data_IF_634947144478
#
_entry.id   IF_634947144478
#
_cell.length_a   1.000
_cell.length_b   1.000
_cell.length_c   1.000
_cell.angle_alpha   90.00
_cell.angle_beta   90.00
_cell.angle_gamma   90.00
#
_symmetry.space_group_name_H-M   'P 1'
#
loop_
_entity.id
_entity.type
_entity.pdbx_description
1 polymer ?
#
# COMPACT_ATOMS: atom_id res chain seq x y z
N UNK A 1 45.63 -21.40 -31.22
CA UNK A 1 44.41 -22.17 -31.92
C UNK A 1 43.57 -22.82 -31.64
N UNK A 2 42.19 -22.24 -30.73
CA UNK A 2 41.58 -23.49 -30.21
C UNK A 2 40.47 -23.80 -31.37
N UNK A 3 40.97 -25.68 -31.85
CA UNK A 3 40.43 -26.16 -32.61
C UNK A 3 38.97 -26.66 -32.10
N UNK A 4 37.67 -26.41 -31.72
CA UNK A 4 36.59 -26.84 -31.41
C UNK A 4 36.28 -28.39 -32.34
N UNK A 5 36.13 -29.07 -32.01
CA UNK A 5 35.62 -30.60 -32.49
C UNK A 5 33.85 -30.41 -32.40
N UNK A 6 32.63 -30.67 -34.05
CA UNK A 6 32.22 -30.18 -34.40
C UNK A 6 30.60 -30.93 -33.43
N UNK A 7 31.10 -32.23 -32.40
CA UNK A 7 30.63 -32.67 -31.31
C UNK A 7 30.19 -31.73 -30.54
N UNK A 8 31.57 -31.17 -30.18
CA UNK A 8 31.53 -29.99 -29.11
C UNK A 8 30.20 -28.98 -29.02
N UNK A 9 30.22 -28.72 -30.31
CA UNK A 9 29.58 -27.50 -30.87
C UNK A 9 28.02 -27.48 -30.68
N UNK A 10 27.80 -28.73 -31.23
CA UNK A 10 26.26 -29.85 -31.01
C UNK A 10 25.90 -29.87 -29.73
N UNK A 11 26.93 -30.24 -28.76
CA UNK A 11 26.35 -30.64 -27.24
C UNK A 11 26.10 -28.63 -26.65
N UNK A 12 26.89 -28.13 -27.15
CA UNK A 12 26.74 -26.58 -26.73
C UNK A 12 25.76 -26.41 -26.98
N UNK A 13 25.49 -26.32 -28.16
CA UNK A 13 23.73 -25.59 -28.70
C UNK A 13 22.93 -26.44 -27.86
N UNK A 14 22.74 -27.74 -28.23
CA UNK A 14 21.52 -28.57 -27.68
C UNK A 14 21.74 -27.99 -26.11
N UNK A 15 22.42 -27.92 -25.56
CA UNK A 15 22.44 -27.44 -23.77
C UNK A 15 21.71 -26.05 -23.82
N UNK A 16 22.72 -24.97 -24.37
CA UNK A 16 21.97 -24.03 -24.62
C UNK A 16 20.44 -23.81 -24.88
N UNK A 17 19.90 -24.74 -25.73
CA UNK A 17 18.80 -24.96 -26.28
C UNK A 17 17.60 -25.39 -25.34
N UNK A 18 18.65 -26.24 -24.53
CA UNK A 18 17.89 -27.27 -23.32
C UNK A 18 17.91 -25.63 -22.06
N UNK A 19 17.98 -24.90 -21.42
CA UNK A 19 18.85 -24.66 -20.49
C UNK A 19 17.92 -23.18 -20.84
N UNK A 20 17.58 -22.50 -21.97
CA UNK A 20 16.75 -21.31 -22.26
C UNK A 20 15.89 -20.93 -22.20
N UNK A 21 14.70 -22.11 -21.72
CA UNK A 21 13.02 -22.06 -21.69
C UNK A 21 13.25 -21.76 -20.28
N UNK A 22 14.52 -22.45 -19.12
CA UNK A 22 14.27 -22.79 -17.97
C UNK A 22 14.60 -21.05 -17.24
N UNK A 23 15.47 -20.49 -17.98
CA UNK A 23 16.44 -19.25 -17.75
C UNK A 23 15.27 -18.02 -18.25
N UNK A 24 14.38 -18.11 -19.20
CA UNK A 24 13.14 -17.12 -19.60
C UNK A 24 12.55 -17.30 -18.85
N UNK A 25 12.12 -18.48 -17.69
CA UNK A 25 11.48 -18.18 -16.59
C UNK A 25 11.67 -17.66 -15.52
N UNK A 26 12.98 -17.91 -15.44
CA UNK A 26 13.30 -17.37 -14.10
C UNK A 26 13.49 -15.81 -14.15
N UNK A 27 13.96 -14.88 -15.71
CA UNK A 27 14.02 -13.96 -16.03
C UNK A 27 12.83 -13.03 -15.79
N UNK A 28 11.65 -13.70 -16.12
CA UNK A 28 10.04 -13.18 -15.84
C UNK A 28 9.40 -12.98 -14.54
N UNK A 29 10.24 -13.89 -13.49
CA UNK A 29 9.76 -14.00 -12.15
C UNK A 29 10.14 -12.82 -11.88
N UNK A 30 11.62 -12.95 -11.83
CA UNK A 30 12.52 -11.75 -11.39
C UNK A 30 11.91 -9.99 -12.01
N UNK A 31 11.44 -10.07 -13.37
CA UNK A 31 11.08 -8.83 -13.62
C UNK A 31 9.86 -8.58 -12.73
N UNK A 32 8.77 -9.79 -12.89
CA UNK A 32 7.48 -9.29 -12.29
C UNK A 32 7.61 -9.41 -10.87
N UNK A 33 8.44 -10.09 -9.85
CA UNK A 33 8.55 -9.27 -8.43
C UNK A 33 9.42 -7.66 -8.58
N UNK A 34 10.18 -7.57 -9.43
CA UNK A 34 10.53 -6.19 -9.41
C UNK A 34 9.54 -5.19 -9.49
N UNK A 35 8.93 -4.96 -10.35
CA UNK A 35 7.68 -4.32 -10.69
C UNK A 35 6.69 -4.25 -9.42
N UNK A 36 5.77 -5.39 -9.03
CA UNK A 36 5.66 -5.68 -7.81
C UNK A 36 6.21 -5.02 -6.63
N UNK A 37 7.57 -5.29 -6.26
CA UNK A 37 8.22 -4.43 -5.52
C UNK A 37 8.18 -3.08 -5.46
N UNK A 38 8.22 -2.52 -6.61
CA UNK A 38 8.27 -1.15 -6.57
C UNK A 38 6.73 -0.79 -6.64
N UNK A 39 5.70 -1.45 -7.08
CA UNK A 39 4.54 -0.68 -6.61
C UNK A 39 3.84 -0.98 -5.14
N UNK A 40 4.28 -2.08 -4.47
CA UNK A 40 4.32 -1.76 -3.24
C UNK A 40 4.87 -0.85 -2.22
N UNK A 41 6.35 -0.40 -2.71
CA UNK A 41 7.19 0.62 -2.29
C UNK A 41 6.37 2.03 -2.64
N UNK A 42 5.99 2.14 -3.77
CA UNK A 42 5.19 3.59 -3.92
C UNK A 42 3.78 3.49 -2.96
N UNK A 43 3.22 2.89 -3.07
CA UNK A 43 1.60 2.62 -2.17
C UNK A 43 1.88 2.94 -0.90
N UNK A 44 3.29 2.31 -0.15
CA UNK A 44 3.52 2.53 1.21
C UNK A 44 4.08 4.05 1.12
N UNK A 45 4.94 4.32 0.36
CA UNK A 45 5.01 6.09 0.58
C UNK A 45 3.93 6.67 0.37
N UNK A 46 2.70 6.78 -0.43
CA UNK A 46 1.79 7.19 -0.89
C UNK A 46 0.70 7.30 0.84
N UNK A 47 0.59 6.26 1.17
CA UNK A 47 -0.24 6.23 2.43
C UNK A 47 0.77 6.65 3.72
N UNK A 48 2.27 6.39 3.95
CA UNK A 48 2.79 7.01 4.45
C UNK A 48 2.95 8.92 4.92
N UNK A 49 3.15 9.20 3.61
CA UNK A 49 2.57 10.80 3.52
C UNK A 49 0.74 11.35 4.07
N UNK A 50 0.19 10.34 3.57
CA UNK A 50 -1.18 10.93 4.00
C UNK A 50 -1.64 10.69 5.48
N UNK A 51 -0.74 9.48 6.05
CA UNK A 51 -0.60 8.96 7.31
C UNK A 51 -0.23 10.65 8.48
N UNK A 52 1.25 11.11 7.43
CA UNK A 52 1.71 11.76 8.21
C UNK A 52 1.41 13.45 8.04
N UNK A 53 0.45 13.62 6.81
CA UNK A 53 -0.23 14.90 6.92
C UNK A 53 -1.34 14.39 7.71
N UNK A 54 -2.18 13.77 7.92
CA UNK A 54 -3.27 13.67 8.60
C UNK A 54 -3.01 13.71 10.85
N UNK A 55 -1.69 13.16 10.83
CA UNK A 55 -1.20 13.26 12.03
C UNK A 55 -0.67 14.73 12.77
N UNK A 56 -0.45 15.10 11.33
CA UNK A 56 0.57 16.87 11.27
C UNK A 56 -1.02 17.72 11.78
N UNK A 57 -1.69 17.42 10.96
CA UNK A 57 -3.50 18.16 11.17
C UNK A 57 -4.20 18.24 12.44
N UNK A 58 -3.91 16.71 13.21
CA UNK A 58 -4.82 16.23 14.50
C UNK A 58 -3.82 16.91 15.18
N UNK A 59 -2.46 17.06 15.09
CA UNK A 59 -1.55 18.15 16.50
C UNK A 59 -2.17 19.36 15.94
N UNK A 60 -2.12 19.76 15.19
CA UNK A 60 -2.69 21.36 15.18
C UNK A 60 -3.41 21.75 15.32
N UNK A 61 -4.83 20.64 15.15
CA UNK A 61 -6.25 20.93 16.35
C UNK A 61 -6.16 20.49 17.81
N UNK A 62 -5.67 19.32 18.01
CA UNK A 62 -5.24 19.31 19.60
C UNK A 62 -4.47 20.02 20.27
N UNK A 63 -3.59 21.00 19.92
CA UNK A 63 -2.94 21.71 20.39
C UNK A 63 -3.47 22.86 20.82
N UNK A 64 -4.17 23.35 20.06
CA UNK A 64 -5.51 24.46 20.46
C UNK A 64 -6.25 24.23 21.46
N UNK A 65 -5.89 23.08 21.92
CA UNK A 65 -7.47 22.38 23.00
C UNK A 65 -6.36 21.85 24.24
N UNK A 66 -5.06 21.55 24.55
CA UNK A 66 -4.28 21.25 25.39
C UNK A 66 -3.04 21.72 25.55
N UNK A 67 -2.60 22.65 26.69
CA UNK A 67 -1.09 23.05 26.98
C UNK A 67 -0.43 21.61 26.84
N UNK A 68 1.09 21.69 26.72
CA UNK A 68 1.51 20.35 26.53
C UNK A 68 2.32 19.30 27.53
N UNK A 69 1.37 18.58 27.63
CA UNK A 69 1.41 17.25 28.44
C UNK A 69 1.88 16.24 27.45
N UNK A 70 3.91 16.09 27.74
CA UNK A 70 4.43 15.22 26.95
C UNK A 70 3.94 13.57 27.34
N UNK A 71 3.32 12.88 26.21
CA UNK A 71 3.67 11.56 25.92
C UNK A 71 3.32 11.23 24.38
N UNK A 72 4.52 11.01 24.22
CA UNK A 72 4.81 10.55 22.69
C UNK A 72 3.99 9.37 23.27
N UNK A 73 3.29 8.58 22.53
CA UNK A 73 2.63 6.94 22.33
C UNK A 73 4.32 6.94 21.33
N UNK A 74 4.94 5.66 22.39
CA UNK A 74 6.10 5.03 21.94
C UNK A 74 4.86 4.55 20.37
N UNK A 75 4.75 5.13 19.45
CA UNK A 75 4.36 4.53 17.53
C UNK A 75 5.59 3.88 17.51
N UNK A 76 6.17 2.83 17.75
CA UNK A 76 6.93 1.69 17.02
C UNK A 76 6.93 2.18 15.69
N UNK A 77 7.86 3.09 15.16
CA UNK A 77 8.28 3.53 14.14
C UNK A 77 7.63 2.01 13.39
N UNK A 78 6.88 2.05 12.53
CA UNK A 78 6.32 1.00 11.53
C UNK A 78 7.82 1.04 10.67
N UNK A 79 8.32 0.09 10.88
CA UNK A 79 9.49 -0.16 9.98
C UNK A 79 8.86 -0.37 9.09
N UNK A 80 8.93 0.91 8.19
CA UNK A 80 7.88 0.35 6.92
C UNK A 80 8.70 -1.07 6.13
N UNK A 81 8.38 -2.03 6.39
CA UNK A 81 8.12 -3.76 6.49
C UNK A 81 9.12 -4.05 5.34
N UNK A 82 10.78 -4.39 4.76
CA UNK A 82 11.15 -4.38 3.62
C UNK A 82 9.71 -4.90 2.86
N UNK A 83 9.98 -4.29 1.59
CA UNK A 83 8.50 -5.38 0.40
C UNK A 83 8.52 -6.44 0.41
N UNK A 84 7.10 -7.34 1.51
CA UNK A 84 7.30 -8.88 1.43
C UNK A 84 6.37 -9.12 0.82
N UNK A 85 5.81 -8.54 -0.26
CA UNK A 85 4.58 -9.08 -1.48
C UNK A 85 5.58 -10.00 -2.58
N UNK A 86 5.05 -11.28 -2.23
CA UNK A 86 5.53 -12.34 -3.36
C UNK A 86 4.40 -12.95 -3.60
N UNK A 87 3.87 -12.48 -5.05
CA UNK A 87 2.68 -13.47 -5.71
C UNK A 87 2.53 -14.93 -5.75
N UNK A 88 3.46 -15.59 -5.74
CA UNK A 88 3.71 -16.76 -6.06
C UNK A 88 3.26 -17.17 -4.28
N UNK A 89 3.16 -16.90 -3.35
CA UNK A 89 2.94 -17.49 -1.68
C UNK A 89 1.76 -16.59 -1.30
N UNK A 90 2.15 -15.11 -1.45
CA UNK A 90 1.06 -14.15 -0.84
C UNK A 90 -0.69 -14.48 -1.21
N UNK A 91 -1.13 -14.07 -0.08
CA UNK A 91 -2.65 -14.35 -0.11
C UNK A 91 -3.19 -13.64 -0.69
N UNK A 92 -4.15 -13.71 -2.30
CA UNK A 92 -5.05 -12.52 -2.49
C UNK A 92 -6.01 -12.05 -2.03
N UNK A 93 -6.08 -11.17 -0.98
CA UNK A 93 -7.64 -11.07 -0.46
C UNK A 93 -8.67 -10.03 -1.30
N UNK A 94 -9.82 -10.46 -1.11
CA UNK A 94 -10.98 -9.80 -1.48
C UNK A 94 -10.67 -8.03 -1.95
N UNK A 95 -11.81 -7.42 -2.87
CA UNK A 95 -11.78 -5.75 -2.46
C UNK A 95 -12.22 -5.30 -0.99
N UNK A 96 -11.86 -4.48 -0.92
CA UNK A 96 -12.15 -3.62 0.43
C UNK A 96 -13.99 -3.90 0.50
N UNK A 97 -14.45 -4.54 1.93
CA UNK A 97 -15.89 -4.21 1.88
C UNK A 97 -15.99 -2.99 2.78
N UNK A 98 -16.80 -1.95 2.24
CA UNK A 98 -17.14 -1.06 2.56
C UNK A 98 -18.71 -1.14 3.23
N UNK A 99 -19.22 -0.86 4.30
CA UNK A 99 -20.85 -1.14 5.04
C UNK A 99 -21.57 0.22 4.53
N UNK A 100 -22.73 0.27 4.84
CA UNK A 100 -23.56 1.39 5.17
C UNK A 100 -23.41 1.58 6.55
N UNK A 101 -23.13 2.87 7.48
CA UNK A 101 -23.24 3.01 8.54
C UNK A 101 -24.35 4.35 8.84
N UNK A 102 -25.02 4.22 10.39
CA UNK A 102 -25.36 5.23 10.56
C UNK A 102 -24.64 6.25 11.44
N UNK A 103 -23.57 5.85 12.24
CA UNK A 103 -22.65 6.05 12.94
C UNK A 103 -22.18 7.01 12.79
N UNK A 104 -21.93 8.26 13.60
CA UNK A 104 -21.69 9.63 13.22
C UNK A 104 -19.77 9.57 13.66
N UNK A 105 -18.93 9.76 12.61
CA UNK A 105 -17.57 9.83 13.04
C UNK A 105 -16.99 10.65 14.04
N UNK A 106 -16.01 10.36 14.68
CA UNK A 106 -15.34 11.43 15.83
C UNK A 106 -15.50 12.87 14.93
N UNK A 107 -15.50 14.10 15.76
CA UNK A 107 -15.81 15.29 15.25
C UNK A 107 -14.66 15.80 15.04
N UNK A 108 -13.61 15.19 15.39
CA UNK A 108 -11.93 16.34 15.21
C UNK A 108 -11.86 14.91 13.83
N UNK A 109 -12.15 13.82 13.92
CA UNK A 109 -11.62 13.31 12.73
C UNK A 109 -12.23 13.31 11.20
N UNK A 110 -13.75 14.01 11.37
CA UNK A 110 -14.55 14.29 10.63
C UNK A 110 -13.80 15.47 10.18
N UNK A 111 -13.70 16.82 10.74
CA UNK A 111 -13.06 17.83 10.69
C UNK A 111 -11.71 17.80 9.82
N UNK A 112 -10.66 16.70 10.19
CA UNK A 112 -9.51 16.44 9.32
C UNK A 112 -9.85 15.97 8.25
N UNK A 113 -10.73 14.84 7.87
CA UNK A 113 -11.27 14.62 6.33
C UNK A 113 -11.63 15.65 5.64
N UNK A 114 -12.76 16.58 6.06
CA UNK A 114 -12.76 17.54 5.59
C UNK A 114 -11.74 18.65 4.93
N UNK A 115 -10.93 18.74 5.41
CA UNK A 115 -9.74 19.18 5.55
C UNK A 115 -9.14 19.22 4.62
N UNK A 116 -8.73 17.35 4.54
CA UNK A 116 -8.09 16.61 3.70
C UNK A 116 -8.57 16.38 2.06
N UNK A 117 -10.04 16.57 1.98
CA UNK A 117 -10.61 16.14 0.81
C UNK A 117 -10.58 16.38 -0.31
N UNK A 118 -10.00 17.83 -0.63
CA UNK A 118 -9.14 18.51 -1.96
C UNK A 118 -7.98 17.63 -2.48
N UNK A 119 -7.30 17.67 -1.21
CA UNK A 119 -6.10 17.19 -1.88
C UNK A 119 -6.07 15.62 -2.04
N UNK A 120 -6.75 15.00 -0.79
CA UNK A 120 -6.81 13.21 -1.20
C UNK A 120 -7.73 13.12 -3.11
N UNK A 121 -8.96 13.67 -3.39
CA UNK A 121 -9.77 13.77 -4.49
C UNK A 121 -8.60 14.18 -5.93
N UNK A 122 -7.44 15.06 -5.37
CA UNK A 122 -6.68 15.38 -6.25
C UNK A 122 -5.80 14.21 -6.71
N UNK A 123 -5.30 13.77 -5.03
CA UNK A 123 -3.98 12.76 -5.32
C UNK A 123 -4.76 11.70 -6.30
N UNK A 124 -5.97 11.06 -5.40
CA UNK A 124 -6.73 9.80 -6.30
C UNK A 124 -6.63 9.97 -7.67
N UNK A 125 -7.22 11.10 -8.71
CA UNK A 125 -6.89 11.46 -9.89
C UNK A 125 -5.53 11.10 -10.56
N UNK A 126 -4.52 11.68 -9.56
CA UNK A 126 -3.28 11.65 -10.38
C UNK A 126 -2.58 10.09 -10.43
N UNK A 127 -2.75 9.69 -9.02
CA UNK A 127 -2.25 8.21 -9.01
C UNK A 127 -3.03 7.05 -9.78
N UNK A 128 -4.25 7.49 -9.71
CA UNK A 128 -5.42 6.34 -10.21
C UNK A 128 -5.91 5.04 -8.82
N UNK A 129 -5.21 5.65 -7.95
CA UNK A 129 -5.56 5.23 -6.19
C UNK A 129 -6.44 5.53 -6.08
N UNK A 130 -7.47 4.22 -4.93
CA UNK A 130 -8.08 4.53 -3.78
C UNK A 130 -7.86 4.78 -2.90
N UNK A 131 -8.49 5.65 -2.27
CA UNK A 131 -7.75 6.17 -1.08
C UNK A 131 -8.99 6.70 0.10
N UNK A 132 -8.56 5.96 1.01
CA UNK A 132 -9.84 5.88 2.12
C UNK A 132 -9.17 6.57 3.71
N UNK A 133 -9.98 7.44 4.44
CA UNK A 133 -8.94 7.54 5.15
C UNK A 133 -10.47 7.42 6.51
N UNK A 134 -9.93 6.83 7.38
CA UNK A 134 -10.81 6.33 8.15
C UNK A 134 -10.70 6.59 9.73
N UNK A 135 -11.27 6.92 10.66
CA UNK A 135 -11.36 7.20 11.95
C UNK A 135 -11.07 5.82 12.90
N UNK A 136 -10.73 6.28 14.19
CA UNK A 136 -10.24 4.56 14.68
C UNK A 136 -11.28 3.98 15.19
N UNK A 137 -12.36 3.52 14.73
CA UNK A 137 -13.34 2.48 14.35
C UNK A 137 -14.00 2.11 13.16
N UNK A 138 -12.74 3.09 12.18
CA UNK A 138 -13.22 2.25 10.61
C UNK A 138 -14.37 2.91 9.96
N UNK A 139 -14.89 4.07 10.52
CA UNK A 139 -15.61 4.99 9.74
C UNK A 139 -14.81 5.99 8.77
N UNK A 140 -15.49 6.37 7.58
CA UNK A 140 -14.42 6.58 6.86
C UNK A 140 -15.09 8.34 6.34
N UNK A 141 -13.83 8.85 7.21
CA UNK A 141 -13.96 10.66 7.15
C UNK A 141 -13.73 11.34 5.79
N UNK A 142 -12.55 10.92 4.70
CA UNK A 142 -12.41 11.03 3.55
C UNK A 142 -12.13 10.19 2.64
N UNK A 143 -12.50 10.27 1.47
CA UNK A 143 -12.53 9.16 0.44
C UNK A 143 -12.43 10.27 -0.85
N UNK A 144 -11.90 9.04 -1.79
CA UNK A 144 -12.06 10.10 -3.57
C UNK A 144 -13.71 9.88 -3.94
N UNK A 145 -14.19 8.41 -3.60
CA UNK A 145 -15.27 7.76 -3.80
C UNK A 145 -16.86 8.17 -3.06
N UNK A 146 -17.81 7.64 -3.42
CA UNK A 146 -18.89 8.18 -2.64
C UNK A 146 -19.28 7.10 -1.36
N UNK A 147 -18.24 7.48 -0.81
CA UNK A 147 -18.01 6.71 0.72
C UNK A 147 -18.23 7.09 2.03
N UNK A 148 -18.79 8.21 1.99
CA UNK A 148 -18.81 8.94 2.87
C UNK A 148 -19.91 8.38 3.48
N UNK A 149 -20.12 8.27 4.73
CA UNK A 149 -21.04 7.79 5.84
C UNK A 149 -21.04 6.26 5.67
N UNK A 150 -19.92 5.32 4.95
CA UNK A 150 -20.13 4.52 5.35
C UNK A 150 -18.30 3.67 6.25
N UNK A 151 -18.47 2.71 6.91
CA UNK A 151 -17.11 2.36 7.53
C UNK A 151 -16.91 0.95 7.20
N UNK A 152 -15.54 0.96 7.25
CA UNK A 152 -14.68 -0.56 6.53
C UNK A 152 -15.25 -1.50 7.58
N UNK A 153 -15.88 -2.51 6.85
CA UNK A 153 -16.14 -3.50 7.66
C UNK A 153 -15.45 -4.55 8.37
N UNK A 154 -16.10 -4.34 9.94
CA UNK A 154 -15.01 -5.06 11.24
C UNK A 154 -14.06 -6.83 10.86
N UNK A 155 -15.39 -6.73 9.90
CA UNK A 155 -14.28 -8.40 9.27
C UNK A 155 -13.66 -7.87 8.39
N UNK A 156 -13.15 -6.72 7.65
CA UNK A 156 -12.11 -6.68 7.18
C UNK A 156 -10.72 -6.49 7.34
N UNK A 157 -9.67 -7.46 6.92
CA UNK A 157 -8.40 -7.70 7.64
C UNK A 157 -7.67 -6.03 8.45
N UNK A 158 -8.28 -4.99 7.41
CA UNK A 158 -7.81 -3.43 7.05
C UNK A 158 -8.43 -3.19 8.77
N UNK A 159 -9.61 -3.22 8.99
CA UNK A 159 -9.94 -3.14 10.18
C UNK A 159 -9.52 -3.34 11.46
N UNK A 160 -8.82 -4.52 11.49
CA UNK A 160 -8.37 -4.88 12.83
C UNK A 160 -7.19 -4.85 13.17
N UNK A 161 -5.76 -3.80 12.31
CA UNK A 161 -4.79 -3.35 12.34
C UNK A 161 -4.87 -2.05 13.55
#
# INVERSE_FOLDING_TARGET
MIRFRLRTVLVGLSLIVMILPLAGIQILRLYESALIRQTESELRAQGAFVIAVYRQTLRTLTKDQMEPKHQRPGVKESRLASSELDLATTQIHPPLRVVNTSESPDPIAQKIGLMLAPVIAEASTTTFAEIYVSDRHGLIVTADQNALGKSIAASDPVNTV
#
